data_IF_208895219913
#
_entry.id   IF_208895219913
#
_cell.length_a   1.000
_cell.length_b   1.000
_cell.length_c   1.000
_cell.angle_alpha   90.00
_cell.angle_beta   90.00
_cell.angle_gamma   90.00
#
_symmetry.space_group_name_H-M   'P 1'
#
loop_
_entity.id
_entity.type
_entity.pdbx_description
1 polymer ?
#
# COMPACT_ATOMS: atom_id res chain seq x y z
N UNK A 1 2.13 18.97 3.67
CA UNK A 1 2.89 19.26 5.05
C UNK A 1 3.94 18.81 4.69
N UNK A 2 4.97 19.45 5.55
CA UNK A 2 6.70 19.09 5.15
C UNK A 2 6.80 18.38 6.13
N UNK A 3 7.52 16.95 5.95
CA UNK A 3 7.81 16.31 7.18
C UNK A 3 8.78 16.70 8.28
N UNK A 4 8.79 16.70 9.16
CA UNK A 4 9.93 17.05 9.95
C UNK A 4 10.45 16.01 10.84
N UNK A 5 11.73 15.86 11.27
CA UNK A 5 12.22 14.90 12.36
C UNK A 5 11.59 14.95 13.76
N UNK A 6 12.38 14.46 14.79
CA UNK A 6 11.83 14.58 16.12
C UNK A 6 13.12 16.06 16.67
N UNK A 7 13.90 16.34 15.93
CA UNK A 7 14.43 17.77 16.09
C UNK A 7 14.13 18.68 15.43
N UNK A 8 12.84 18.85 14.50
CA UNK A 8 12.12 19.59 14.40
C UNK A 8 12.51 19.85 12.79
N UNK A 9 13.84 19.60 12.35
CA UNK A 9 14.18 19.61 10.80
C UNK A 9 13.34 19.10 9.90
N UNK A 10 12.97 20.09 8.79
CA UNK A 10 12.17 18.97 7.77
C UNK A 10 13.20 17.66 7.09
N UNK A 11 12.84 16.83 7.67
CA UNK A 11 13.29 15.41 6.73
C UNK A 11 12.03 14.62 5.55
N UNK A 12 12.46 15.79 4.53
CA UNK A 12 11.58 14.44 3.20
C UNK A 12 12.28 12.99 3.08
N UNK A 13 12.73 12.74 3.73
CA UNK A 13 13.32 11.00 3.85
C UNK A 13 12.48 10.22 4.86
N UNK A 14 12.11 10.71 5.93
CA UNK A 14 11.20 10.35 7.34
C UNK A 14 9.91 10.26 6.41
N UNK A 15 9.59 11.31 5.90
CA UNK A 15 8.55 11.25 5.55
C UNK A 15 8.35 10.30 3.85
N UNK A 16 9.01 10.31 3.13
CA UNK A 16 8.59 9.68 2.22
C UNK A 16 8.31 7.98 2.59
N UNK A 17 9.19 7.81 4.13
CA UNK A 17 9.38 6.94 4.20
C UNK A 17 7.99 6.21 5.00
N UNK A 18 7.51 7.11 5.75
CA UNK A 18 6.31 6.64 6.22
C UNK A 18 5.17 6.80 5.33
N UNK A 19 5.44 7.75 4.56
CA UNK A 19 4.25 7.47 2.90
C UNK A 19 4.28 5.90 1.88
N UNK A 20 5.45 5.41 1.88
CA UNK A 20 5.74 4.17 1.56
C UNK A 20 5.11 2.98 2.42
N UNK A 21 5.46 3.17 3.53
CA UNK A 21 5.63 2.36 4.49
C UNK A 21 3.65 2.02 4.69
N UNK A 22 2.77 2.62 4.74
CA UNK A 22 1.31 2.19 4.20
C UNK A 22 1.24 2.03 3.08
N UNK A 23 1.81 2.58 2.02
CA UNK A 23 1.72 1.87 0.77
C UNK A 23 1.92 0.02 0.53
N UNK A 24 0.88 -0.45 -0.64
CA UNK A 24 1.57 -1.79 -0.64
C UNK A 24 2.82 -1.78 -1.53
N UNK A 25 3.69 -2.90 -1.19
CA UNK A 25 4.66 -3.67 -1.56
C UNK A 25 4.60 -3.63 -3.30
N UNK A 26 5.63 -3.39 -4.57
CA UNK A 26 4.80 -3.48 -6.04
C UNK A 26 4.69 -5.09 -6.02
N UNK A 27 5.14 -5.73 -5.78
CA UNK A 27 5.11 -7.38 -5.98
C UNK A 27 3.71 -7.72 -5.59
N UNK A 28 3.06 -7.71 -4.17
CA UNK A 28 2.00 -7.48 -4.46
C UNK A 28 0.72 -6.61 -4.52
N UNK A 29 0.89 -5.44 -5.09
CA UNK A 29 0.47 -4.79 -5.86
C UNK A 29 0.25 -5.46 -7.90
N UNK A 30 1.19 -5.94 -7.98
CA UNK A 30 1.04 -6.50 -9.55
C UNK A 30 0.05 -7.70 -9.36
N UNK A 31 0.19 -8.35 -8.34
CA UNK A 31 -0.52 -9.30 -7.87
C UNK A 31 -1.94 -9.43 -8.26
N UNK A 32 -2.29 -7.81 -6.78
CA UNK A 32 -3.41 -7.31 -7.00
C UNK A 32 -4.39 -7.00 -8.23
N UNK A 33 -3.47 -6.57 -9.33
CA UNK A 33 -3.64 -6.27 -10.32
C UNK A 33 -4.01 -7.17 -11.40
N UNK A 34 -3.57 -8.54 -11.62
CA UNK A 34 -3.67 -9.77 -12.06
C UNK A 34 -5.06 -10.18 -11.73
N UNK A 35 -5.09 -10.28 -10.08
CA UNK A 35 -6.47 -11.27 -9.71
C UNK A 35 -7.55 -10.06 -9.78
N UNK A 36 -7.77 -8.71 -9.49
CA UNK A 36 -8.79 -7.91 -9.90
C UNK A 36 -9.03 -7.87 -11.39
N UNK A 37 -8.47 -7.78 -12.66
CA UNK A 37 -8.84 -8.10 -13.83
C UNK A 37 -9.84 -9.27 -13.57
N UNK A 38 -8.93 -10.66 -13.07
CA UNK A 38 -9.83 -11.77 -13.26
C UNK A 38 -11.22 -11.77 -12.86
N UNK A 39 -11.18 -11.14 -11.72
CA UNK A 39 -12.56 -10.96 -10.64
C UNK A 39 -13.28 -10.23 -11.64
N UNK A 40 -13.06 -8.98 -12.47
CA UNK A 40 -13.55 -8.11 -12.95
C UNK A 40 -14.33 -8.51 -14.35
N UNK A 41 -13.43 -9.73 -14.82
CA UNK A 41 -13.68 -10.82 -16.16
C UNK A 41 -15.54 -11.71 -15.47
N UNK A 42 -15.28 -11.71 -13.96
CA UNK A 42 -16.75 -12.62 -13.73
C UNK A 42 -17.57 -11.19 -13.21
N UNK A 43 -16.97 -9.91 -13.55
CA UNK A 43 -18.19 -8.92 -12.81
C UNK A 43 -17.86 -8.56 -11.05
N UNK A 44 -16.88 -9.18 -10.77
CA UNK A 44 -16.48 -9.05 -9.44
C UNK A 44 -15.05 -8.06 -8.98
N UNK A 45 -15.14 -7.50 -8.29
CA UNK A 45 -14.15 -6.64 -7.34
C UNK A 45 -13.55 -6.63 -6.50
N UNK A 46 -12.26 -7.04 -6.24
CA UNK A 46 -11.24 -7.22 -4.91
C UNK A 46 -11.35 -6.10 -4.53
N UNK A 47 -12.35 -5.28 -2.88
CA UNK A 47 -12.20 -4.22 -2.27
C UNK A 47 -11.02 -4.22 -1.10
N UNK A 48 -10.50 -5.50 -1.07
CA UNK A 48 -9.29 -5.40 0.04
C UNK A 48 -8.39 -7.05 -0.70
N UNK A 49 -7.25 -6.99 0.19
CA UNK A 49 -6.36 -7.75 0.28
C UNK A 49 -5.75 -7.66 1.94
N UNK A 50 -5.40 -9.05 1.97
CA UNK A 50 -4.60 -9.39 3.41
C UNK A 50 -3.75 -10.34 3.26
N UNK A 51 -2.71 -9.50 3.80
CA UNK A 51 -1.49 -10.23 3.85
C UNK A 51 -1.66 -11.41 4.47
N UNK A 52 -1.67 -13.20 4.88
CA UNK A 52 -1.62 -13.97 5.92
C UNK A 52 -0.35 -13.85 6.73
N UNK A 53 0.88 -13.56 6.69
CA UNK A 53 2.05 -13.73 7.08
C UNK A 53 2.31 -12.45 8.40
N UNK A 54 2.18 -10.86 7.65
CA UNK A 54 2.65 -10.02 8.84
C UNK A 54 1.01 -9.43 9.12
N UNK A 55 -0.11 -9.93 8.21
CA UNK A 55 -1.47 -9.51 8.91
C UNK A 55 -2.22 -8.31 8.59
N UNK A 56 -1.17 -7.33 7.90
CA UNK A 56 -1.42 -6.06 7.04
C UNK A 56 -2.39 -6.30 6.35
N UNK A 57 -3.52 -5.56 6.25
CA UNK A 57 -4.56 -4.81 5.12
C UNK A 57 -4.58 -3.77 4.43
N UNK A 58 -4.37 -4.02 3.09
CA UNK A 58 -4.97 -3.05 2.27
C UNK A 58 -6.08 -3.30 1.55
N UNK A 59 -6.88 -1.82 1.90
CA UNK A 59 -8.21 -1.98 0.97
C UNK A 59 -7.91 -0.82 -0.14
N UNK A 60 -8.84 -0.87 -1.02
CA UNK A 60 -8.86 0.15 -2.50
C UNK A 60 -9.17 1.31 -2.08
#
# INVERSE_FOLDING_TARGET
MSYKNNEGYPDPTAGKAVRSAGRMPTHIYNAFCVLNNTAGLLGLEITGIRDRKTGKEWKK
#
